data_IF_008331916009
#
_entry.id   IF_008331916009
#
_cell.length_a   1.000
_cell.length_b   1.000
_cell.length_c   1.000
_cell.angle_alpha   90.00
_cell.angle_beta   90.00
_cell.angle_gamma   90.00
#
_symmetry.space_group_name_H-M   'P 1'
#
loop_
_entity.id
_entity.type
_entity.pdbx_description
1 polymer ?
#
# COMPACT_ATOMS: atom_id res chain seq x y z
N UNK A 1 -2.04 7.88 18.35
CA UNK A 1 -1.08 6.59 18.31
C UNK A 1 -0.33 6.81 16.63
N UNK A 2 1.05 6.55 16.32
CA UNK A 2 1.92 6.57 16.09
C UNK A 2 2.02 5.54 14.55
N UNK A 3 2.45 6.38 13.48
CA UNK A 3 2.75 5.36 12.60
C UNK A 3 3.97 5.33 11.71
N UNK A 4 5.10 4.32 11.79
CA UNK A 4 6.30 4.61 11.12
C UNK A 4 5.87 4.54 9.58
N UNK A 5 6.51 5.48 9.15
CA UNK A 5 6.81 5.71 7.27
C UNK A 5 7.76 5.19 6.96
N UNK A 6 7.89 4.29 5.89
CA UNK A 6 9.14 3.98 5.69
C UNK A 6 8.26 3.89 3.63
N UNK A 7 9.40 4.71 3.06
CA UNK A 7 9.02 4.65 1.45
C UNK A 7 10.50 3.82 1.21
N UNK A 8 10.31 2.44 0.74
CA UNK A 8 11.32 1.67 0.21
C UNK A 8 11.65 1.45 -1.11
N UNK A 9 11.26 1.92 -1.95
CA UNK A 9 11.55 2.47 -3.75
C UNK A 9 11.30 0.82 -4.06
N UNK A 10 11.82 0.37 -5.11
CA UNK A 10 11.61 -0.65 -6.23
C UNK A 10 12.43 -2.00 -5.08
N UNK A 11 11.39 -2.96 -4.89
CA UNK A 11 12.63 -4.10 -4.20
C UNK A 11 11.80 -5.26 -4.49
N UNK A 12 12.65 -6.13 -4.67
CA UNK A 12 11.98 -7.92 -4.70
C UNK A 12 10.94 -8.33 -4.13
N UNK A 13 9.79 -9.50 -4.36
CA UNK A 13 8.92 -9.47 -3.71
C UNK A 13 9.39 -10.28 -1.93
N UNK A 14 10.53 -10.90 -2.56
CA UNK A 14 10.56 -11.98 -1.42
C UNK A 14 10.79 -11.45 -0.66
N UNK A 15 11.85 -10.00 -0.81
CA UNK A 15 12.78 -9.00 0.34
C UNK A 15 11.52 -8.44 0.88
N UNK A 16 10.86 -7.96 0.14
CA UNK A 16 9.56 -7.55 1.15
C UNK A 16 8.67 -8.30 2.12
N UNK A 17 8.67 -9.35 1.30
CA UNK A 17 7.80 -10.09 2.67
C UNK A 17 8.79 -10.78 4.12
N UNK A 18 10.07 -10.95 3.94
CA UNK A 18 10.86 -11.13 4.70
C UNK A 18 10.96 -9.78 5.94
N UNK A 19 10.96 -8.54 5.49
CA UNK A 19 10.72 -7.64 6.31
C UNK A 19 9.44 -7.58 7.00
N UNK A 20 8.31 -8.13 6.17
CA UNK A 20 6.84 -7.64 7.12
C UNK A 20 6.97 -8.78 7.94
N UNK A 21 7.34 -9.70 7.60
CA UNK A 21 7.66 -10.92 8.64
C UNK A 21 8.30 -10.31 9.84
N UNK A 22 9.30 -9.79 9.76
CA UNK A 22 10.35 -8.97 11.03
C UNK A 22 9.32 -8.25 12.00
N UNK A 23 8.81 -7.33 10.85
CA UNK A 23 8.33 -5.89 11.35
C UNK A 23 6.89 -6.74 12.27
N UNK A 24 6.11 -7.53 11.50
CA UNK A 24 5.46 -8.26 12.50
C UNK A 24 5.52 -8.47 13.70
N UNK A 25 6.66 -9.61 13.88
CA UNK A 25 7.13 -9.82 14.95
C UNK A 25 7.71 -8.68 15.92
N UNK A 26 8.41 -7.89 15.72
CA UNK A 26 8.47 -6.88 16.44
C UNK A 26 7.35 -5.89 16.82
N UNK A 27 6.64 -5.76 16.16
CA UNK A 27 4.98 -5.24 16.75
C UNK A 27 3.96 -6.27 17.63
N UNK A 28 4.12 -7.67 17.69
CA UNK A 28 4.00 -8.60 18.34
C UNK A 28 4.59 -8.25 20.11
N UNK A 29 6.08 -7.80 19.78
CA UNK A 29 7.27 -8.25 21.06
C UNK A 29 6.42 -6.49 21.64
N UNK A 30 5.40 -5.49 20.72
CA UNK A 30 5.53 -4.09 21.13
C UNK A 30 6.69 -3.08 21.33
N UNK A 31 7.57 -3.81 20.41
CA UNK A 31 8.98 -3.18 20.25
C UNK A 31 8.94 -1.91 19.18
N UNK A 32 8.03 -1.80 18.28
CA UNK A 32 7.66 -1.12 17.15
C UNK A 32 6.44 -0.48 17.76
N UNK A 33 5.97 0.78 17.26
CA UNK A 33 4.62 1.07 16.42
C UNK A 33 4.03 0.80 15.35
N UNK A 34 2.67 0.60 15.66
CA UNK A 34 2.33 0.94 13.93
C UNK A 34 3.32 1.16 12.58
N UNK A 35 3.08 0.37 11.48
CA UNK A 35 3.91 0.84 10.65
C UNK A 35 3.22 0.98 9.43
N UNK A 36 3.95 1.90 8.09
CA UNK A 36 3.27 1.27 6.90
C UNK A 36 4.51 1.62 5.87
N UNK A 37 4.99 0.56 4.73
CA UNK A 37 5.78 0.29 4.36
C UNK A 37 4.86 0.88 2.72
N UNK A 38 5.75 1.59 2.09
CA UNK A 38 5.42 1.75 0.64
C UNK A 38 6.12 1.61 -0.50
N UNK A 39 5.96 1.05 -1.41
CA UNK A 39 7.48 0.55 -1.97
C UNK A 39 6.82 0.28 -3.83
N UNK A 40 7.29 -0.37 -4.33
CA UNK A 40 6.88 -0.51 -5.87
C UNK A 40 7.41 -2.18 -5.76
N UNK A 41 7.21 -3.02 -6.66
CA UNK A 41 7.81 -4.18 -7.55
C UNK A 41 8.09 -4.20 -8.78
N UNK A 42 9.36 -5.15 -8.95
CA UNK A 42 9.30 -5.83 -10.01
C UNK A 42 8.07 -6.55 -10.38
N UNK A 43 7.76 -7.37 -11.81
CA UNK A 43 7.04 -8.09 -12.45
C UNK A 43 6.74 -9.25 -11.61
N UNK A 44 5.29 -8.94 -10.68
CA UNK A 44 5.30 -10.50 -9.88
C UNK A 44 4.00 -11.14 -10.21
N UNK A 45 3.64 -12.49 -9.69
CA UNK A 45 2.16 -12.63 -9.28
C UNK A 45 1.82 -13.19 -8.25
N UNK A 46 1.38 -13.02 -7.06
CA UNK A 46 0.79 -13.38 -5.94
C UNK A 46 -0.41 -14.59 -6.09
N UNK A 47 -0.26 -15.48 -5.46
CA UNK A 47 -1.12 -16.18 -5.31
C UNK A 47 -1.86 -16.40 -3.84
N UNK A 48 -2.66 -15.62 -3.30
CA UNK A 48 -3.41 -15.73 -2.03
C UNK A 48 -3.80 -16.98 -1.90
N UNK A 49 -4.68 -17.32 -0.32
CA UNK A 49 -5.26 -18.81 -0.04
C UNK A 49 -6.57 -19.22 -0.55
N UNK A 50 -7.26 -17.94 -1.56
CA UNK A 50 -8.29 -18.48 -2.13
C UNK A 50 -7.88 -18.61 -3.84
N UNK A 51 -6.61 -18.49 -4.01
CA UNK A 51 -5.92 -18.61 -4.99
C UNK A 51 -6.15 -20.31 -6.20
N UNK A 52 -6.18 -20.72 -7.14
CA UNK A 52 -6.50 -21.63 -8.24
C UNK A 52 -5.07 -21.36 -9.14
N UNK A 53 -3.91 -22.19 -9.13
CA UNK A 53 -3.39 -21.88 -10.39
C UNK A 53 -3.58 -21.66 -11.46
N UNK A 54 -5.05 -22.50 -12.38
CA UNK A 54 -5.75 -22.34 -13.23
C UNK A 54 -5.95 -21.03 -12.98
N UNK A 55 -6.03 -19.94 -12.72
CA UNK A 55 -6.52 -18.34 -12.81
C UNK A 55 -5.15 -18.00 -13.11
N UNK A 56 -3.69 -18.83 -13.62
CA UNK A 56 -2.39 -18.01 -14.47
C UNK A 56 -3.04 -18.78 -15.75
N UNK A 57 -3.18 -17.31 -16.61
CA UNK A 57 -3.61 -17.65 -18.13
C UNK A 57 -2.30 -18.09 -18.94
N UNK A 58 -0.93 -17.01 -18.63
CA UNK A 58 0.21 -17.17 -18.68
C UNK A 58 0.84 -18.61 -18.76
N UNK A 59 1.96 -19.27 -19.36
CA UNK A 59 2.71 -20.43 -19.84
C UNK A 59 3.62 -20.00 -18.70
N UNK A 60 4.78 -20.85 -18.02
CA UNK A 60 5.56 -20.31 -17.37
C UNK A 60 6.65 -20.22 -17.83
N UNK A 61 6.92 -20.13 -19.27
CA UNK A 61 8.07 -20.00 -20.43
C UNK A 61 7.26 -18.52 -20.58
N UNK A 62 5.92 -18.24 -20.77
CA UNK A 62 5.99 -16.80 -21.31
C UNK A 62 6.32 -15.89 -19.57
N UNK A 63 5.99 -16.27 -18.67
CA UNK A 63 6.76 -15.39 -17.37
C UNK A 63 7.64 -15.24 -17.00
N UNK A 64 8.72 -16.65 -17.08
CA UNK A 64 9.92 -16.34 -17.16
C UNK A 64 10.99 -15.42 -18.43
N UNK A 65 9.93 -15.81 -19.72
CA UNK A 65 10.68 -14.41 -20.68
C UNK A 65 10.19 -13.00 -19.97
N UNK A 66 9.07 -12.98 -19.69
CA UNK A 66 8.80 -11.67 -19.15
C UNK A 66 9.70 -11.19 -17.57
N UNK A 67 10.54 -12.15 -17.02
CA UNK A 67 11.19 -11.77 -16.00
C UNK A 67 9.72 -11.68 -14.85
N UNK A 68 8.31 -12.17 -14.76
CA UNK A 68 7.26 -12.25 -14.02
C UNK A 68 7.61 -13.57 -12.67
N UNK A 69 8.20 -13.17 -11.53
CA UNK A 69 8.43 -14.07 -10.35
C UNK A 69 6.49 -14.61 -9.73
N UNK A 70 6.58 -15.90 -9.84
CA UNK A 70 5.22 -16.32 -8.55
C UNK A 70 5.14 -16.85 -7.47
N UNK A 71 4.57 -16.40 -6.84
CA UNK A 71 4.36 -16.33 -5.17
C UNK A 71 3.31 -16.55 -4.52
N UNK A 72 3.05 -17.88 -4.01
CA UNK A 72 2.09 -18.34 -3.05
C UNK A 72 2.15 -18.25 -1.41
N UNK A 73 1.23 -16.93 -1.54
CA UNK A 73 1.27 -16.14 -0.37
C UNK A 73 -0.01 -16.53 0.42
N UNK A 74 0.14 -16.11 2.46
CA UNK A 74 -1.28 -16.16 2.93
C UNK A 74 -2.04 -15.13 3.09
N UNK A 75 -2.08 -13.99 2.34
CA UNK A 75 -2.97 -13.05 2.31
C UNK A 75 -4.46 -13.23 1.83
N UNK A 76 -5.34 -12.68 2.34
CA UNK A 76 -6.59 -12.86 1.51
C UNK A 76 -6.89 -12.64 0.00
N UNK A 77 -7.71 -13.07 -0.30
CA UNK A 77 -8.12 -13.00 -1.78
C UNK A 77 -7.39 -14.11 -2.31
N UNK A 78 -7.55 -14.03 -3.92
CA UNK A 78 -7.18 -14.39 -5.26
C UNK A 78 -6.00 -14.23 -5.66
N UNK A 79 -5.54 -14.93 -7.31
CA UNK A 79 -4.35 -14.54 -7.63
C UNK A 79 -4.42 -12.45 -8.00
N UNK A 80 -3.16 -12.04 -8.27
CA UNK A 80 -3.23 -10.65 -8.66
C UNK A 80 -1.49 -10.12 -9.04
N UNK A 81 -1.49 -8.99 -10.10
CA UNK A 81 -0.65 -8.52 -10.01
C UNK A 81 0.27 -7.85 -9.60
N UNK A 82 1.68 -7.35 -9.24
CA UNK A 82 2.14 -6.47 -8.54
C UNK A 82 3.13 -5.45 -9.96
N UNK A 83 3.73 -4.93 -9.88
CA UNK A 83 4.69 -4.41 -10.89
C UNK A 83 5.05 -3.23 -11.37
N UNK A 84 5.57 -2.22 -11.94
CA UNK A 84 5.96 -0.93 -11.84
C UNK A 84 4.66 -0.04 -12.47
N UNK A 85 5.28 1.15 -12.13
CA UNK A 85 3.84 1.46 -11.82
C UNK A 85 2.88 1.82 -10.79
N UNK A 86 2.92 0.69 -9.85
CA UNK A 86 2.32 0.38 -8.84
C UNK A 86 2.47 0.44 -7.60
N UNK A 87 1.58 1.29 -6.97
CA UNK A 87 1.78 1.53 -5.38
C UNK A 87 1.55 0.71 -4.85
N UNK A 88 2.60 -0.05 -4.07
CA UNK A 88 2.22 -1.41 -2.95
C UNK A 88 2.44 -0.77 -1.70
N UNK A 89 1.02 -1.29 -0.52
CA UNK A 89 1.41 -0.36 0.46
C UNK A 89 1.34 -1.80 1.83
N UNK A 90 2.07 -1.78 2.86
CA UNK A 90 2.10 -2.94 3.62
C UNK A 90 1.73 -2.28 4.77
N UNK A 91 0.93 -2.40 5.70
CA UNK A 91 0.49 -2.02 6.89
C UNK A 91 0.67 -3.04 7.62
N UNK A 92 1.39 -2.84 8.23
CA UNK A 92 1.87 -3.56 9.74
C UNK A 92 1.09 -2.74 11.32
N UNK A 93 -0.09 -2.98 11.37
CA UNK A 93 -0.93 -2.65 12.31
C UNK A 93 -1.41 -3.59 13.63
N UNK A 94 -1.26 -3.46 14.79
CA UNK A 94 -2.21 -3.98 15.80
C UNK A 94 -3.40 -3.22 15.87
N UNK A 95 -4.47 -4.43 15.59
CA UNK A 95 -5.97 -3.97 15.47
C UNK A 95 -6.02 -3.85 16.95
N UNK A 96 -5.56 -4.29 17.74
CA UNK A 96 -5.80 -4.45 19.42
C UNK A 96 -5.91 -3.20 20.10
N UNK A 97 -5.10 -2.23 19.51
CA UNK A 97 -4.27 -0.91 20.22
C UNK A 97 -5.15 -0.23 19.53
N UNK A 98 -6.57 -0.38 18.90
CA UNK A 98 -7.94 0.54 18.73
C UNK A 98 -8.92 0.28 19.81
N UNK A 99 -9.87 1.61 19.74
CA UNK A 99 -10.35 1.42 21.21
C UNK A 99 -12.04 2.00 20.77
N UNK A 100 -13.07 1.18 20.02
CA UNK A 100 -13.31 0.12 20.54
C UNK A 100 -12.19 -0.68 19.33
N UNK A 101 -11.76 -1.81 19.69
CA UNK A 101 -10.80 -2.85 19.18
C UNK A 101 -11.42 -2.94 17.56
N UNK A 102 -10.47 -2.63 16.93
CA UNK A 102 -10.45 -2.81 15.18
C UNK A 102 -11.15 -4.17 14.75
N UNK A 103 -12.03 -4.49 14.43
CA UNK A 103 -11.88 -5.56 13.69
C UNK A 103 -11.33 -6.30 12.23
N UNK A 104 -11.62 -7.26 11.34
CA UNK A 104 -10.72 -7.34 10.53
C UNK A 104 -11.26 -6.88 9.14
N UNK A 105 -12.75 -6.93 9.27
CA UNK A 105 -14.12 -5.98 7.78
C UNK A 105 -13.68 -4.43 8.10
N UNK A 106 -13.48 -3.95 9.46
CA UNK A 106 -13.55 -2.65 9.58
C UNK A 106 -12.29 -1.92 9.12
N UNK A 107 -10.99 -2.91 9.35
CA UNK A 107 -9.84 -2.85 8.96
C UNK A 107 -9.84 -2.53 7.60
N UNK A 108 -10.34 -3.46 6.59
CA UNK A 108 -10.21 -3.60 5.31
C UNK A 108 -11.31 -2.30 4.60
N UNK A 109 -12.29 -1.56 5.31
CA UNK A 109 -13.20 -0.76 4.98
C UNK A 109 -12.19 0.63 5.20
N UNK A 110 -11.65 0.55 6.10
CA UNK A 110 -10.48 1.75 6.46
C UNK A 110 -9.31 1.54 5.21
N UNK A 111 -9.23 0.47 4.50
CA UNK A 111 -7.83 0.93 4.02
C UNK A 111 -8.57 0.93 2.56
N UNK A 112 -9.88 0.74 2.17
CA UNK A 112 -10.68 1.35 1.32
C UNK A 112 -10.63 2.53 1.42
N UNK A 113 -11.41 3.39 2.27
CA UNK A 113 -11.57 4.63 2.46
C UNK A 113 -10.02 5.66 2.58
N UNK A 114 -8.94 5.08 2.61
CA UNK A 114 -7.62 5.83 2.47
C UNK A 114 -7.71 6.41 0.69
N UNK A 115 -7.73 4.94 0.22
CA UNK A 115 -7.86 4.65 -1.38
C UNK A 115 -8.78 5.72 -1.66
N UNK A 116 -9.92 5.84 -1.25
CA UNK A 116 -11.18 6.13 -1.82
C UNK A 116 -10.93 8.10 -1.62
N UNK A 117 -9.98 8.25 -0.59
CA UNK A 117 -9.62 9.37 -0.35
C UNK A 117 -8.36 9.97 -1.32
N UNK A 118 -7.32 9.05 -1.55
CA UNK A 118 -6.36 9.57 -2.00
C UNK A 118 -6.79 9.40 -3.72
N UNK A 119 -7.53 8.41 -4.42
CA UNK A 119 -7.97 8.79 -5.42
C UNK A 119 -8.64 9.94 -5.96
N UNK A 120 -9.74 10.76 -4.75
CA UNK A 120 -10.66 11.51 -4.17
C UNK A 120 -9.58 13.35 -4.60
N UNK A 121 -8.59 13.34 -4.54
CA UNK A 121 -7.13 14.15 -4.37
C UNK A 121 -6.38 14.27 -5.79
N UNK A 122 -7.20 13.30 -6.77
CA UNK A 122 -6.55 13.61 -8.15
C UNK A 122 -8.19 13.63 -8.80
N UNK A 123 -9.02 14.07 -8.27
CA UNK A 123 -10.37 14.22 -8.88
C UNK A 123 -11.08 12.78 -9.27
N UNK A 124 -10.45 11.98 -8.98
CA UNK A 124 -11.42 10.27 -9.71
C UNK A 124 -12.10 10.05 -8.61
N UNK A 125 -13.80 9.91 -8.52
CA UNK A 125 -14.72 10.08 -7.88
C UNK A 125 -14.55 7.81 -8.03
N UNK A 126 -14.36 7.68 -6.60
CA UNK A 126 -14.46 6.04 -6.84
C UNK A 126 -15.48 5.37 -5.41
N UNK A 127 -15.39 4.03 -5.33
CA UNK A 127 -16.80 4.16 -4.64
C UNK A 127 -16.37 2.38 -4.02
N UNK A 128 -16.69 1.93 -2.98
CA UNK A 128 -16.72 0.52 -3.00
C UNK A 128 -18.23 -0.57 -3.17
N UNK A 129 -17.81 -1.96 -3.64
CA UNK A 129 -18.75 -2.83 -4.32
C UNK A 129 -18.90 -3.74 -3.19
N UNK A 130 -20.05 -4.09 -3.07
CA UNK A 130 -20.72 -5.24 -1.72
C UNK A 130 -20.20 -6.29 -1.84
N UNK A 131 -19.78 -7.07 -1.03
CA UNK A 131 -18.96 -8.44 -1.46
C UNK A 131 -17.47 -8.71 -2.71
N UNK A 132 -17.43 -7.11 -2.80
CA UNK A 132 -15.97 -6.99 -3.88
C UNK A 132 -14.98 -6.28 -2.98
N UNK A 133 -14.09 -6.61 -2.55
CA UNK A 133 -12.93 -5.73 -1.82
C UNK A 133 -12.27 -5.38 -2.68
N UNK A 134 -11.90 -4.03 -2.51
CA UNK A 134 -10.80 -3.02 -3.59
C UNK A 134 -11.90 -1.86 -3.38
N UNK A 135 -11.39 -0.84 -4.50
CA UNK A 135 -11.36 0.22 -4.62
C UNK A 135 -11.72 0.23 -6.21
N UNK A 136 -13.03 0.62 -6.58
CA UNK A 136 -13.91 0.62 -7.96
C UNK A 136 -14.21 2.20 -8.19
N UNK A 137 -14.19 2.59 -10.04
CA UNK A 137 -14.48 3.56 -10.58
C UNK A 137 -16.03 3.63 -10.56
N UNK A 138 -16.91 4.98 -11.01
CA UNK A 138 -17.95 4.86 -10.81
C UNK A 138 -18.39 4.19 -12.48
N UNK A 139 -19.65 3.51 -12.25
CA UNK A 139 -19.92 3.10 -14.19
C UNK A 139 -20.05 4.37 -14.71
N UNK A 140 -19.75 4.30 -16.15
CA UNK A 140 -19.80 5.12 -17.01
C UNK A 140 -21.30 4.90 -18.04
N UNK A 141 -21.96 5.02 -18.30
CA UNK A 141 -23.04 4.64 -19.23
C UNK A 141 -23.12 3.14 -18.95
N UNK A 142 -22.68 2.59 -20.48
CA UNK A 142 -22.16 0.88 -20.49
C UNK A 142 -20.99 1.10 -20.20
N UNK A 143 -20.67 1.60 -19.44
CA UNK A 143 -18.42 1.32 -19.00
C UNK A 143 -18.39 0.27 -17.67
N UNK A 144 -18.91 -0.76 -17.45
CA UNK A 144 -18.99 -1.30 -16.41
C UNK A 144 -17.87 -0.42 -15.03
N UNK A 145 -18.10 -1.16 -14.02
CA UNK A 145 -17.07 -0.34 -12.69
C UNK A 145 -15.09 -1.14 -13.17
N UNK A 146 -14.52 -0.82 -13.48
CA UNK A 146 -12.72 -0.47 -13.28
C UNK A 146 -12.34 -0.55 -11.47
N UNK A 147 -11.30 -1.59 -11.39
CA UNK A 147 -10.88 -1.88 -10.06
C UNK A 147 -9.41 -0.78 -10.28
N UNK A 148 -9.69 0.21 -10.04
CA UNK A 148 -8.41 1.09 -9.32
C UNK A 148 -7.01 0.37 -8.44
N UNK A 149 -7.92 0.19 -7.05
CA UNK A 149 -7.11 -0.72 -6.52
C UNK A 149 -7.47 -1.87 -5.92
N UNK A 150 -6.53 -2.82 -5.43
CA UNK A 150 -6.78 -4.49 -4.77
C UNK A 150 -6.43 -4.42 -3.02
N UNK A 151 -6.96 -4.73 -2.49
CA UNK A 151 -6.54 -5.40 -1.47
C UNK A 151 -6.92 -6.64 -0.80
N UNK A 152 -5.94 -7.51 0.17
CA UNK A 152 -5.81 -8.07 0.16
C UNK A 152 -4.81 -8.40 1.71
N UNK A 153 -5.24 -8.48 3.20
CA UNK A 153 -4.68 -8.73 3.73
C UNK A 153 -4.71 -10.08 4.99
N UNK A 154 -3.55 -10.34 5.87
CA UNK A 154 -3.82 -11.23 6.68
C UNK A 154 -3.46 -11.03 8.16
N UNK A 155 -3.71 -11.09 8.69
CA UNK A 155 -4.20 -10.80 10.11
C UNK A 155 -3.86 -12.07 11.01
N UNK A 156 -2.79 -11.78 11.90
CA UNK A 156 -2.16 -13.20 12.80
C UNK A 156 -2.09 -12.34 13.92
N UNK A 157 -2.86 -12.98 15.15
CA UNK A 157 -2.75 -12.91 16.26
C UNK A 157 -2.92 -11.06 16.90
N UNK A 158 -4.12 -10.51 16.01
CA UNK A 158 -4.09 -8.80 15.96
C UNK A 158 -3.40 -8.19 15.35
N UNK A 159 -2.00 -8.44 14.72
CA UNK A 159 -1.50 -7.96 13.67
C UNK A 159 -1.50 -7.50 12.28
N UNK A 160 -1.66 -7.38 11.35
CA UNK A 160 -2.05 -7.34 10.32
C UNK A 160 -0.73 -7.49 9.05
N UNK A 161 -0.40 -7.69 7.95
CA UNK A 161 0.49 -7.89 7.14
C UNK A 161 0.06 -7.84 5.71
N UNK A 162 0.72 -7.92 4.75
CA UNK A 162 0.17 -7.60 3.07
C UNK A 162 -0.87 -6.41 2.97
N UNK A 163 -1.46 -5.79 2.33
CA UNK A 163 -2.24 -4.26 2.54
C UNK A 163 -2.65 -4.29 1.33
N UNK A 164 -2.78 -3.47 0.84
CA UNK A 164 -3.03 -2.64 -0.98
C UNK A 164 -2.08 -2.84 -1.75
N UNK A 165 -2.99 -2.33 -3.09
CA UNK A 165 -1.95 -2.14 -4.31
C UNK A 165 -2.67 -1.11 -5.00
N UNK A 166 -2.56 -0.02 -5.35
CA UNK A 166 -2.82 1.32 -6.20
C UNK A 166 -2.37 1.41 -7.75
N UNK A 167 -3.02 0.98 -8.59
CA UNK A 167 -2.64 1.22 -9.76
C UNK A 167 -2.46 2.77 -10.36
N UNK A 168 -1.06 3.31 -9.96
CA UNK A 168 -0.44 4.58 -10.85
C UNK A 168 -0.71 5.12 -12.15
N UNK A 169 0.62 4.08 -13.06
CA UNK A 169 1.56 4.32 -13.80
C UNK A 169 1.38 3.07 -14.29
N UNK A 170 0.67 1.61 -13.78
CA UNK A 170 0.53 0.61 -13.83
C UNK A 170 0.40 0.16 -15.56
N UNK A 171 1.10 -1.12 -16.01
CA UNK A 171 0.92 -1.49 -16.91
C UNK A 171 -0.39 -2.55 -17.07
N UNK A 172 -1.37 -2.06 -17.81
CA UNK A 172 -2.47 -2.97 -17.28
C UNK A 172 -2.72 -4.21 -17.92
N UNK A 173 -1.84 -4.26 -19.13
CA UNK A 173 -1.82 -5.36 -20.05
C UNK A 173 -1.31 -6.44 -19.09
N UNK A 174 0.01 -6.08 -18.03
CA UNK A 174 0.12 -7.31 -17.31
C UNK A 174 -0.78 -7.97 -16.87
N UNK A 175 -1.86 -7.32 -16.37
CA UNK A 175 -3.32 -8.64 -16.02
C UNK A 175 -4.17 -9.45 -16.96
N UNK A 176 -3.33 -8.93 -18.20
CA UNK A 176 -3.83 -10.11 -19.04
C UNK A 176 -3.20 -12.03 -18.90
N UNK A 177 -2.48 -11.51 -18.16
CA UNK A 177 -1.46 -12.94 -17.40
C UNK A 177 -2.23 -13.67 -16.76
N UNK A 178 -3.05 -13.02 -16.00
CA UNK A 178 -4.55 -13.93 -15.17
C UNK A 178 -5.80 -13.64 -15.27
N UNK A 179 -6.56 -14.21 -14.65
CA UNK A 179 -7.91 -14.02 -14.48
C UNK A 179 -7.92 -13.66 -13.26
N UNK A 180 -8.14 -12.22 -12.89
CA UNK A 180 -8.04 -11.55 -11.92
C UNK A 180 -9.26 -12.18 -10.95
N UNK A 181 -8.85 -12.56 -9.90
CA UNK A 181 -10.19 -12.89 -8.68
C UNK A 181 -11.34 -13.65 -9.35
N UNK A 182 -10.87 -14.58 -10.66
CA UNK A 182 -11.76 -15.61 -10.81
C UNK A 182 -13.18 -14.82 -11.88
N UNK A 183 -12.98 -13.75 -11.97
CA UNK A 183 -14.07 -12.83 -12.59
C UNK A 183 -13.68 -12.77 -13.34
N UNK A 184 -13.63 -12.97 -14.92
CA UNK A 184 -13.18 -12.42 -15.97
C UNK A 184 -14.14 -11.49 -16.42
N UNK A 185 -14.99 -10.97 -16.56
CA UNK A 185 -15.64 -9.36 -16.84
C UNK A 185 -15.66 -8.07 -16.36
N UNK A 186 -14.30 -8.34 -15.89
CA UNK A 186 -14.15 -6.78 -15.09
C UNK A 186 -12.74 -6.33 -15.32
N UNK A 187 -12.77 -5.37 -16.33
CA UNK A 187 -11.38 -4.25 -16.44
C UNK A 187 -10.76 -3.78 -15.01
N UNK A 188 -9.26 -3.72 -15.24
CA UNK A 188 -8.48 -2.73 -14.24
C UNK A 188 -8.12 -1.75 -14.67
N UNK A 189 -8.12 -0.78 -13.67
CA UNK A 189 -7.68 0.53 -14.48
C UNK A 189 -6.92 1.15 -13.46
N UNK A 190 -6.13 2.21 -13.96
CA UNK A 190 -5.13 3.44 -13.44
C UNK A 190 -5.27 5.03 -12.90
N UNK A 191 -4.53 5.63 -12.03
CA UNK A 191 -5.07 6.49 -11.89
C UNK A 191 -4.57 7.25 -13.50
N UNK A 192 -3.93 7.02 -13.69
CA UNK A 192 -3.16 7.84 -15.51
C UNK A 192 -4.46 7.49 -16.25
N UNK A 193 -5.13 6.75 -16.07
CA UNK A 193 -6.35 6.37 -17.24
C UNK A 193 -7.58 6.85 -16.83
N UNK A 194 -7.51 7.40 -15.47
CA UNK A 194 -8.90 7.88 -14.97
C UNK A 194 -8.96 9.38 -14.46
N UNK A 195 -7.36 10.07 -15.19
CA UNK A 195 -7.43 11.36 -14.46
C UNK A 195 -7.86 12.07 -15.41
N UNK A 196 -8.66 13.45 -15.43
CA UNK A 196 -8.60 14.38 -16.02
C UNK A 196 -7.47 14.88 -16.08
N UNK A 197 -6.85 14.86 -17.42
CA UNK A 197 -5.02 15.72 -17.42
C UNK A 197 -5.64 17.29 -17.87
N UNK A 198 -6.52 17.87 -18.20
CA UNK A 198 -6.67 19.09 -18.82
C UNK A 198 -6.70 19.79 -16.79
N UNK A 199 -7.31 18.81 -15.68
CA UNK A 199 -7.69 19.51 -14.69
C UNK A 199 -6.25 19.16 -13.53
N UNK A 200 -5.65 18.23 -13.80
CA UNK A 200 -4.85 17.24 -12.74
C UNK A 200 -3.63 16.46 -13.65
N UNK A 201 -2.39 16.90 -12.86
CA UNK A 201 -1.63 16.13 -13.35
C UNK A 201 -1.42 14.65 -13.06
N UNK A 202 -1.04 13.16 -13.78
CA UNK A 202 -0.84 12.32 -13.36
C UNK A 202 0.51 12.02 -12.30
N UNK A 203 0.21 11.52 -11.21
CA UNK A 203 0.82 11.56 -9.82
C UNK A 203 2.29 10.74 -10.03
N UNK A 204 3.65 11.31 -10.00
CA UNK A 204 4.27 10.38 -9.48
C UNK A 204 4.01 9.12 -8.57
N UNK A 205 5.05 8.13 -8.59
CA UNK A 205 4.67 6.94 -7.32
C UNK A 205 5.24 7.44 -6.11
N UNK A 206 5.92 8.85 -5.89
CA UNK A 206 6.17 9.51 -4.68
C UNK A 206 5.50 10.24 -4.11
N UNK A 207 4.82 11.15 -4.89
CA UNK A 207 3.51 11.90 -5.08
C UNK A 207 2.44 10.80 -4.24
N UNK A 208 1.97 9.91 -5.16
CA UNK A 208 1.01 8.72 -5.08
C UNK A 208 1.10 8.48 -3.35
N UNK A 209 2.15 7.61 -2.87
CA UNK A 209 2.91 7.27 -1.86
C UNK A 209 2.38 8.59 -0.47
N UNK A 210 2.50 9.95 -0.94
CA UNK A 210 2.56 10.83 -0.25
C UNK A 210 1.05 11.22 0.23
N UNK A 211 0.45 11.64 -1.12
CA UNK A 211 -0.89 11.42 -0.84
C UNK A 211 -1.52 10.32 0.23
N UNK A 212 -1.37 8.94 -0.29
CA UNK A 212 -1.78 8.14 0.38
C UNK A 212 -1.73 7.85 2.23
N UNK A 213 -0.12 7.87 2.20
CA UNK A 213 -0.14 8.16 3.78
C UNK A 213 -0.09 8.79 4.64
N UNK A 214 -0.93 10.39 4.08
CA UNK A 214 -1.51 11.52 4.82
C UNK A 214 -2.90 11.17 4.59
N UNK A 215 -3.66 10.30 3.88
CA UNK A 215 -4.89 9.90 4.13
C UNK A 215 -5.01 8.60 5.29
N UNK A 216 -3.70 7.88 5.17
CA UNK A 216 -3.92 6.62 5.68
C UNK A 216 -3.88 7.40 7.46
N UNK A 217 -2.88 7.87 7.95
CA UNK A 217 -2.62 8.91 9.23
C UNK A 217 -3.80 9.51 9.48
N UNK A 218 -4.88 9.98 8.58
CA UNK A 218 -6.22 10.69 9.25
C UNK A 218 -7.21 9.72 9.20
N UNK A 219 -7.45 8.54 8.22
CA UNK A 219 -8.89 7.62 8.72
C UNK A 219 -8.25 6.31 9.72
N UNK A 220 -7.07 6.22 10.15
CA UNK A 220 -6.60 5.42 11.80
C UNK A 220 -6.56 6.44 12.56
N UNK A 221 -6.46 7.18 12.28
CA UNK A 221 -6.41 8.40 13.77
C UNK A 221 -4.71 8.81 13.96
N UNK A 222 -3.82 8.06 13.32
CA UNK A 222 -2.39 8.55 13.50
C UNK A 222 -1.46 9.45 13.67
N UNK A 223 -0.69 9.89 14.12
CA UNK A 223 0.12 10.93 13.52
C UNK A 223 1.42 9.56 12.81
N UNK A 224 1.52 10.52 11.77
CA UNK A 224 2.91 9.62 10.59
C UNK A 224 4.37 10.26 10.33
N UNK A 225 5.27 9.45 11.40
CA UNK A 225 6.40 9.92 11.57
C UNK A 225 7.57 8.78 10.21
N UNK A 226 7.66 9.64 9.74
CA UNK A 226 8.80 9.15 8.47
C UNK A 226 10.13 8.78 8.90
N UNK A 227 10.68 7.56 8.52
CA UNK A 227 11.82 6.98 8.76
C UNK A 227 12.33 7.22 7.56
N UNK A 228 13.83 7.46 7.92
CA UNK A 228 14.55 7.72 6.83
C UNK A 228 15.35 6.32 5.87
N UNK A 229 15.42 5.16 6.90
CA UNK A 229 15.50 3.93 6.46
C UNK A 229 14.72 2.76 7.81
N UNK A 230 14.99 1.09 6.77
CA UNK A 230 14.54 0.12 7.69
C UNK A 230 15.60 0.19 8.54
N UNK A 231 16.76 0.57 8.61
CA UNK A 231 17.72 0.79 9.76
C UNK A 231 17.79 1.49 10.89
N UNK A 232 16.70 2.48 10.86
CA UNK A 232 16.69 2.96 11.97
C UNK A 232 15.40 2.83 13.18
N UNK A 233 14.22 2.09 11.57
CA UNK A 233 13.50 1.50 12.89
C UNK A 233 13.91 0.39 13.37
N UNK A 234 14.78 -0.30 13.13
CA UNK A 234 15.09 -1.73 13.21
C UNK A 234 16.08 -1.09 14.67
N UNK A 235 17.17 -0.13 14.49
CA UNK A 235 17.58 0.30 15.67
C UNK A 235 16.84 0.84 16.56
N UNK A 236 15.80 1.76 16.68
CA UNK A 236 14.89 1.72 17.26
C UNK A 236 14.08 0.91 18.12
N UNK A 237 14.22 -0.15 17.50
CA UNK A 237 13.38 -1.89 18.48
C UNK A 237 14.67 -2.25 18.76
N UNK A 238 15.73 -2.13 18.62
CA UNK A 238 16.76 -2.70 19.46
C UNK A 238 16.80 -2.33 20.78
N UNK A 239 16.63 -0.84 20.91
CA UNK A 239 16.83 0.43 22.03
C UNK A 239 15.75 0.16 22.98
N UNK A 240 14.52 0.14 22.82
CA UNK A 240 13.15 -0.34 23.05
C UNK A 240 13.43 -1.82 23.94
N UNK A 241 14.46 -2.78 23.45
CA UNK A 241 14.78 -3.53 23.78
C UNK A 241 15.45 -3.95 24.84
N UNK A 242 16.24 -2.87 25.14
CA UNK A 242 17.14 -2.75 26.21
C UNK A 242 16.55 -1.67 27.55
N UNK A 243 15.21 -1.37 27.66
CA UNK A 243 14.62 -0.72 28.46
C UNK A 243 14.11 0.75 28.51
N UNK A 244 14.69 1.06 26.66
CA UNK A 244 13.33 2.21 26.65
C UNK A 244 12.82 1.93 25.77
N UNK A 245 11.26 3.26 26.46
CA UNK A 245 10.16 3.11 25.55
C UNK A 245 10.10 3.51 24.10
N UNK A 246 9.18 2.17 23.40
CA UNK A 246 9.00 2.58 22.17
C UNK A 246 8.55 3.31 21.58
N UNK A 247 7.60 4.37 22.21
CA UNK A 247 6.86 5.19 22.21
C UNK A 247 7.29 7.17 22.15
N UNK A 248 8.50 6.81 23.13
CA UNK A 248 9.04 8.24 23.10
C UNK A 248 9.79 8.69 22.27
N UNK A 249 9.21 9.15 21.32
CA UNK A 249 9.73 10.37 19.98
C UNK A 249 10.24 11.49 21.09
N UNK A 250 11.29 12.05 21.23
CA UNK A 250 11.50 13.46 21.99
C UNK A 250 10.53 14.26 21.48
N UNK A 251 10.17 14.83 22.14
CA UNK A 251 9.31 16.15 21.79
C UNK A 251 9.94 17.27 21.08
N UNK A 252 10.79 17.57 21.16
CA UNK A 252 11.75 18.22 20.05
C UNK A 252 12.40 17.57 18.80
N UNK A 253 11.81 16.17 18.14
CA UNK A 253 12.34 15.56 17.33
C UNK A 253 11.26 16.49 15.91
N UNK A 254 12.46 17.28 15.03
CA UNK A 254 11.61 17.79 14.11
C UNK A 254 10.65 16.81 13.19
N UNK A 255 9.72 17.25 12.79
CA UNK A 255 8.90 16.77 12.42
C UNK A 255 9.45 16.94 10.72
N UNK A 256 9.97 15.68 9.75
CA UNK A 256 10.97 16.05 8.58
C UNK A 256 9.65 16.49 7.44
N UNK A 257 9.32 17.27 7.57
CA UNK A 257 8.60 17.89 6.45
C UNK A 257 9.34 17.48 4.83
N UNK A 258 8.75 16.85 3.94
CA UNK A 258 9.16 15.98 2.40
C UNK A 258 9.98 17.90 2.06
N UNK A 259 10.95 17.92 1.64
CA UNK A 259 11.63 19.18 0.45
C UNK A 259 10.07 19.70 -0.24
N UNK A 260 9.60 19.15 -0.82
CA UNK A 260 8.39 19.46 -1.49
C UNK A 260 6.96 20.18 -0.87
N UNK A 261 7.05 19.60 -0.16
CA UNK A 261 6.30 20.54 1.22
C UNK A 261 6.80 21.66 1.94
N UNK A 262 7.95 21.63 2.25
CA UNK A 262 8.41 23.04 2.52
C UNK A 262 8.70 24.03 1.33
N UNK A 263 8.99 23.58 0.15
CA UNK A 263 8.40 24.35 -1.16
C UNK A 263 7.16 25.28 -0.98
N UNK A 264 6.44 24.39 -0.60
CA UNK A 264 5.04 25.24 -1.00
C UNK A 264 4.67 25.73 0.57
N UNK A 265 5.43 25.85 1.68
CA UNK A 265 5.34 26.34 2.61
C UNK A 265 5.94 27.88 2.44
N UNK A 266 6.63 28.04 1.70
CA UNK A 266 7.50 29.52 1.46
C UNK A 266 9.11 29.16 2.63
N UNK A 267 9.02 28.11 2.77
CA UNK A 267 10.47 27.86 4.02
C UNK A 267 11.69 27.45 3.33
N UNK A 268 11.63 27.54 2.24
CA UNK A 268 13.15 27.28 1.50
C UNK A 268 13.73 28.62 0.50
N UNK A 269 14.25 29.04 1.04
CA UNK A 269 15.04 30.27 0.09
C UNK A 269 15.13 29.87 -1.19
N UNK A 270 15.19 30.77 -2.14
CA UNK A 270 15.39 30.45 -3.19
C UNK A 270 17.02 30.05 -3.13
N UNK A 271 17.26 29.53 -4.13
CA UNK A 271 18.57 29.21 -4.43
C UNK A 271 19.59 30.06 -5.51
N UNK A 272 19.82 31.00 -5.39
CA UNK A 272 20.18 31.92 -6.36
C UNK A 272 20.89 31.19 -7.26
N UNK A 273 20.50 31.37 -8.61
CA UNK A 273 21.71 30.66 -9.69
C UNK A 273 23.06 31.54 -10.02
#
# INVERSE_FOLDING_TARGET
>A
MILNLLQLGRMPYAESLDIQRQLVELRHQQRIANSLLLLEHPPVLTLGRNSQRGNILASDELLARRGVEVHEINRGGDVTYHGPGQLVGYPIVDLRSFHPRLGAVDYVRKLEEVLIRACASYGIVTQRIPKRTGVWTLPGGSIPEKKIAAIGVHISRGVSSHGFALNVTTDLRDFDLIVPCGIADRAVTSLEDEIDTAIHAVPTLEQAANTVSRHFGSVFGHQVLWRESLGELLAGAAAAAAGGDPGNVPEDTPLRIPNELKRLSGQVEPVLA
#
